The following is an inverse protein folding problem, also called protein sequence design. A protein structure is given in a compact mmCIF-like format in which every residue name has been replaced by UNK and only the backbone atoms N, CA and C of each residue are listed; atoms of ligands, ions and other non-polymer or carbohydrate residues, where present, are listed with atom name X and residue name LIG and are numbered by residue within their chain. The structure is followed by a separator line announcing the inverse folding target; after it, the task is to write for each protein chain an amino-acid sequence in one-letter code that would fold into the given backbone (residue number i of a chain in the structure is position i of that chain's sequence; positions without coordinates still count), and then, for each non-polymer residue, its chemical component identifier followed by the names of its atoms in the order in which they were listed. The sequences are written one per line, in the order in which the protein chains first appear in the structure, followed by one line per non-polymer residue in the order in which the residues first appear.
data_IF_336554651614
#
_entry.id   IF_336554651614
#
_cell.length_a   1.000
_cell.length_b   1.000
_cell.length_c   1.000
_cell.angle_alpha   90.00
_cell.angle_beta   90.00
_cell.angle_gamma   90.00
#
_symmetry.space_group_name_H-M   'P 1'
#
loop_
_entity.id
_entity.type
_entity.pdbx_description
1 polymer ?
#
# COMPACT_ATOMS: atom_id res chain seq x y z
N UNK A 1 -13.01 -3.14 -7.27
CA UNK A 1 -12.93 -1.96 -6.08
C UNK A 1 -11.32 -2.13 -5.57
N UNK A 2 -10.10 -2.83 -6.10
CA UNK A 2 -9.31 -3.13 -6.05
C UNK A 2 -7.80 -1.82 -6.43
N UNK A 3 -8.59 -1.48 -7.71
CA UNK A 3 -7.59 -0.59 -8.86
C UNK A 3 -8.06 0.88 -7.84
N UNK A 4 -8.70 1.53 -7.16
CA UNK A 4 -8.83 2.22 -6.77
C UNK A 4 -8.13 2.29 -5.55
N UNK A 5 -8.73 1.83 -4.14
CA UNK A 5 -7.71 1.71 -3.37
C UNK A 5 -5.93 2.07 -3.18
N UNK A 6 -5.91 1.37 -3.87
CA UNK A 6 -4.33 1.35 -4.62
C UNK A 6 -3.88 2.77 -5.00
N UNK A 7 -4.77 3.41 -5.64
CA UNK A 7 -4.68 4.74 -6.43
C UNK A 7 -4.18 5.44 -5.75
N UNK A 8 -5.52 5.81 -4.71
CA UNK A 8 -5.75 6.58 -3.05
C UNK A 8 -4.38 6.56 -2.32
N UNK A 9 -4.39 5.31 -1.87
CA UNK A 9 -2.65 4.89 -0.71
C UNK A 9 -1.66 5.44 -1.49
N UNK A 10 -1.50 5.54 -2.95
CA UNK A 10 -0.35 5.87 -3.78
C UNK A 10 -0.26 7.24 -3.54
N UNK A 11 -1.23 7.64 -4.09
CA UNK A 11 -1.23 9.24 -3.94
C UNK A 11 -0.91 10.12 -2.34
N UNK A 12 -1.57 9.12 -1.56
CA UNK A 12 -1.09 9.88 -0.08
C UNK A 12 0.17 9.77 0.31
N UNK A 13 1.05 8.79 0.03
CA UNK A 13 2.16 7.63 0.12
C UNK A 13 3.03 9.08 -0.88
N UNK A 14 2.84 9.05 -1.73
CA UNK A 14 3.77 9.81 -2.90
C UNK A 14 3.89 11.20 -1.89
N UNK A 15 2.75 11.73 -1.64
CA UNK A 15 2.54 12.72 -1.30
C UNK A 15 3.32 13.12 0.27
N UNK A 16 2.91 12.35 1.17
CA UNK A 16 4.12 12.42 2.26
C UNK A 16 5.13 12.24 2.21
N UNK A 17 5.98 11.07 1.52
CA UNK A 17 7.24 10.78 1.62
C UNK A 17 7.94 12.44 0.73
N UNK A 18 7.39 13.12 -0.67
CA UNK A 18 7.78 14.24 -0.45
C UNK A 18 7.82 15.32 0.60
N UNK A 19 6.66 15.41 0.75
CA UNK A 19 6.45 16.58 2.47
C UNK A 19 7.95 16.08 3.54
N UNK A 20 7.84 14.63 4.03
CA UNK A 20 9.22 14.57 4.69
C UNK A 20 10.36 14.70 3.97
N UNK A 21 10.97 14.06 2.85
CA UNK A 21 12.41 14.83 1.60
C UNK A 21 12.13 16.00 1.91
N UNK A 22 11.17 16.90 1.57
CA UNK A 22 11.39 18.66 1.72
C UNK A 22 12.12 18.89 3.13
N UNK A 23 11.50 18.41 4.35
CA UNK A 23 12.06 18.65 5.69
C UNK A 23 13.67 18.01 5.78
N UNK A 24 14.06 17.21 4.94
CA UNK A 24 15.50 17.03 5.00
C UNK A 24 16.35 18.28 4.47
N UNK A 25 16.87 18.71 5.18
CA UNK A 25 17.87 20.07 4.47
C UNK A 25 19.14 19.58 4.64
N UNK A 26 20.07 19.30 5.24
CA UNK A 26 21.28 19.30 5.56
C UNK A 26 21.67 17.74 5.00
N UNK A 27 21.47 16.85 4.10
CA UNK A 27 21.79 15.37 4.15
C UNK A 27 22.27 14.91 2.61
N UNK A 28 23.13 13.71 2.67
CA UNK A 28 24.00 13.41 1.46
C UNK A 28 22.75 12.57 0.35
N UNK A 29 22.87 12.79 -1.06
CA UNK A 29 21.97 12.33 -1.51
C UNK A 29 21.29 10.85 -1.10
N UNK A 30 22.02 9.80 -0.80
CA UNK A 30 22.24 8.39 -0.78
C UNK A 30 21.91 8.30 0.81
N UNK A 31 21.63 9.41 1.96
CA UNK A 31 21.12 9.65 3.09
C UNK A 31 19.62 9.83 2.89
N UNK A 32 19.04 10.88 2.49
CA UNK A 32 18.20 11.22 1.75
C UNK A 32 17.47 9.84 0.98
N UNK A 33 17.55 9.73 0.40
CA UNK A 33 16.89 8.24 -0.28
C UNK A 33 16.77 6.86 0.89
N UNK A 34 17.93 6.71 1.17
CA UNK A 34 17.76 5.89 2.59
C UNK A 34 16.45 6.22 3.55
N UNK A 35 16.61 7.31 4.23
CA UNK A 35 15.29 7.70 5.01
C UNK A 35 13.89 7.85 4.47
N UNK A 36 14.01 8.35 3.30
CA UNK A 36 12.89 7.98 2.54
C UNK A 36 12.48 7.25 2.30
N UNK A 37 13.07 5.97 2.28
CA UNK A 37 12.75 4.62 2.31
C UNK A 37 12.34 3.69 3.22
N UNK A 38 13.19 4.18 4.30
CA UNK A 38 12.55 3.87 5.53
C UNK A 38 11.03 4.23 6.39
N UNK A 39 10.53 5.67 5.82
CA UNK A 39 9.94 6.67 5.89
C UNK A 39 8.35 5.98 5.08
N UNK A 40 8.63 5.28 3.91
CA UNK A 40 7.88 4.69 3.32
C UNK A 40 7.32 3.40 3.41
N UNK A 41 8.73 2.58 3.48
CA UNK A 41 7.76 1.45 4.21
C UNK A 41 7.42 1.42 5.55
N UNK A 42 7.59 1.95 6.68
CA UNK A 42 6.85 2.44 7.91
C UNK A 42 5.85 2.68 8.00
N UNK A 43 5.18 3.92 6.39
CA UNK A 43 3.64 4.51 6.45
C UNK A 43 2.88 2.89 5.91
N UNK A 44 3.72 2.26 4.78
CA UNK A 44 3.02 1.01 4.41
C UNK A 44 2.58 0.14 5.40
N UNK A 45 3.51 -0.29 6.54
CA UNK A 45 3.50 -1.41 7.55
C UNK A 45 1.72 -0.44 8.57
N UNK A 46 2.18 1.07 8.58
CA UNK A 46 0.74 1.55 9.16
C UNK A 46 -0.27 1.21 8.82
N UNK A 47 -0.14 1.62 7.20
CA UNK A 47 -1.43 1.50 6.12
C UNK A 47 -1.97 -0.31 6.58
N UNK A 48 -1.14 -1.27 6.47
CA UNK A 48 -1.88 -2.41 6.63
C UNK A 48 -3.10 -2.62 7.25
N UNK A 49 -2.71 -2.54 8.60
CA UNK A 49 -3.95 -2.98 9.38
C UNK A 49 -5.25 -2.35 8.88
N UNK A 50 -5.33 -1.02 8.27
CA UNK A 50 -6.38 -0.26 7.46
C UNK A 50 -6.82 -1.10 6.42
N UNK A 51 -5.93 -1.58 5.75
CA UNK A 51 -6.20 -2.18 4.20
C UNK A 51 -6.86 -3.48 4.64
N UNK A 52 -6.73 -4.44 6.33
CA UNK A 52 -7.00 -5.69 6.88
C UNK A 52 -8.77 -5.05 7.08
N UNK A 53 -8.48 -3.84 7.82
CA UNK A 53 -9.85 -3.62 7.98
C UNK A 53 -11.00 -3.55 7.00
N UNK A 54 -10.51 -2.56 5.93
CA UNK A 54 -11.02 -1.74 4.54
C UNK A 54 -11.84 -3.28 3.74
N UNK A 55 -11.08 -4.54 3.50
CA UNK A 55 -10.80 -5.28 2.70
C UNK A 55 -12.27 -6.21 2.97
N UNK A 56 -12.40 -6.18 4.39
CA UNK A 56 -14.12 -6.96 4.88
C UNK A 56 -13.16 -8.80 5.04
N UNK A 57 -13.28 -9.33 5.91
CA UNK A 57 -13.13 -10.99 5.78
C UNK A 57 -14.05 -11.58 5.18
N UNK A 58 -14.10 -11.82 3.97
CA UNK A 58 -14.72 -12.18 2.89
C UNK A 58 -13.26 -13.37 2.09
N UNK A 59 -13.41 -14.33 3.02
CA UNK A 59 -12.92 -15.89 2.69
C UNK A 59 -12.90 -16.03 1.04
N UNK A 60 -13.97 -15.74 0.46
CA UNK A 60 -13.89 -16.12 -1.15
C UNK A 60 -13.01 -15.41 -2.11
N UNK A 61 -12.70 -14.14 -1.37
CA UNK A 61 -11.56 -13.33 -2.01
C UNK A 61 -10.23 -13.72 -2.81
N UNK A 62 -9.56 -13.85 -1.48
CA UNK A 62 -8.51 -14.81 -2.03
C UNK A 62 -8.15 -15.63 -2.90
N UNK A 63 -9.11 -16.74 -3.11
CA UNK A 63 -9.19 -17.99 -3.96
C UNK A 63 -9.78 -17.11 -4.98
N UNK A 64 -10.70 -16.21 -5.31
CA UNK A 64 -10.99 -15.62 -6.25
C UNK A 64 -10.04 -14.74 -7.22
N UNK A 65 -9.24 -14.31 -6.48
CA UNK A 65 -7.60 -13.68 -7.03
C UNK A 65 -6.91 -14.49 -7.38
N UNK A 66 -6.91 -15.98 -6.80
CA UNK A 66 -5.77 -16.76 -7.17
C UNK A 66 -6.00 -17.20 -8.15
N UNK A 67 -7.56 -17.60 -8.62
CA UNK A 67 -8.10 -18.45 -9.57
C UNK A 67 -7.77 -17.19 -11.31
N UNK A 68 -7.92 -15.91 -10.69
CA UNK A 68 -7.88 -15.01 -11.80
C UNK A 68 -6.40 -14.60 -12.18
N UNK A 69 -5.24 -15.01 -10.99
CA UNK A 69 -3.76 -14.93 -11.72
C UNK A 69 -3.44 -15.70 -12.30
N UNK A 70 -4.05 -16.98 -12.21
CA UNK A 70 -3.28 -18.57 -12.37
C UNK A 70 -3.92 -18.35 -14.01
N UNK A 71 -5.59 -17.68 -14.12
CA UNK A 71 -5.68 -17.90 -15.52
C UNK A 71 -5.62 -16.77 -16.37
N UNK A 72 -5.01 -15.62 -15.75
CA UNK A 72 -4.31 -14.38 -16.75
C UNK A 72 -2.72 -14.34 -16.63
N UNK A 73 -2.02 -14.66 -15.64
CA UNK A 73 -0.62 -14.42 -15.55
C UNK A 73 -0.33 -15.66 -15.44
N UNK A 74 -0.58 -17.04 -15.57
CA UNK A 74 0.21 -18.13 -15.54
C UNK A 74 1.94 -18.20 -15.36
N UNK A 75 2.59 -17.10 -16.06
CA UNK A 75 4.16 -16.81 -16.30
C UNK A 75 4.79 -15.90 -14.96
N UNK A 76 3.44 -15.63 -13.94
CA UNK A 76 3.73 -14.63 -13.06
C UNK A 76 4.92 -15.53 -12.26
N UNK A 77 6.60 -14.38 -11.87
CA UNK A 77 7.63 -14.92 -11.32
C UNK A 77 7.25 -14.10 -10.19
N UNK A 78 6.93 -14.59 -8.49
CA UNK A 78 7.84 -13.87 -7.60
C UNK A 78 9.23 -13.73 -7.43
N UNK A 79 9.21 -12.45 -7.11
CA UNK A 79 10.88 -12.12 -6.85
C UNK A 79 10.77 -11.16 -5.29
N UNK A 80 11.81 -12.10 -4.39
CA UNK A 80 12.01 -11.51 -3.31
C UNK A 80 12.42 -10.62 -2.92
N UNK A 81 11.80 -9.49 -2.52
CA UNK A 81 12.02 -7.92 -2.47
C UNK A 81 12.96 -7.75 -0.90
N UNK A 82 14.01 -7.94 -1.16
CA UNK A 82 15.03 -7.31 0.44
C UNK A 82 15.01 -6.26 0.91
N UNK A 83 14.07 -6.42 2.00
CA UNK A 83 14.09 -4.79 2.89
C UNK A 83 15.37 -4.36 2.81
N UNK A 84 16.19 -2.98 2.56
CA UNK A 84 17.33 -2.78 2.96
C UNK A 84 16.96 -2.50 4.76
N UNK A 85 18.01 -2.76 4.92
CA UNK A 85 18.31 -2.87 6.54
C UNK A 85 18.31 -1.27 6.95
N UNK A 86 17.31 -1.15 7.55
CA UNK A 86 17.38 0.84 8.54
C UNK A 86 18.71 0.61 9.56
N UNK A 87 19.60 1.89 9.11
CA UNK A 87 20.50 2.01 10.60
C UNK A 87 19.58 2.72 11.71
N UNK A 88 19.94 2.50 12.51
CA UNK A 88 19.57 2.80 14.25
C UNK A 88 19.31 4.49 14.12
N UNK A 89 19.99 5.22 13.58
CA UNK A 89 19.94 6.53 12.91
C UNK A 89 19.09 7.06 11.87
N UNK A 90 18.68 5.88 11.36
CA UNK A 90 16.95 6.42 10.52
C UNK A 90 15.81 5.95 11.49
N UNK A 91 15.89 5.13 12.41
CA UNK A 91 14.34 4.85 13.33
C UNK A 91 13.96 6.50 13.14
N UNK A 92 13.85 7.65 13.21
CA UNK A 92 13.46 8.62 13.24
C UNK A 92 12.61 9.00 12.04
N UNK A 93 12.96 8.29 10.99
CA UNK A 93 12.37 8.72 9.30
C UNK A 93 11.25 7.46 9.46
N UNK A 94 11.38 6.48 10.15
CA UNK A 94 10.38 5.13 10.30
C UNK A 94 9.12 5.74 11.31
N UNK A 95 9.73 6.19 12.25
CA UNK A 95 8.91 6.56 13.19
C UNK A 95 8.01 7.94 12.79
N UNK A 96 8.41 8.88 11.88
CA UNK A 96 7.70 9.80 10.95
C UNK A 96 6.78 8.98 9.93
N UNK A 97 7.09 8.37 9.64
CA UNK A 97 6.90 7.67 8.15
C UNK A 97 5.18 6.61 8.71
N UNK A 98 5.95 5.94 10.00
CA UNK A 98 4.59 5.01 10.89
C UNK A 98 3.50 6.19 11.24
N UNK A 99 3.66 6.95 12.39
CA UNK A 99 3.14 8.04 12.11
C UNK A 99 2.03 8.93 10.86
N UNK A 100 2.85 9.28 10.22
CA UNK A 100 1.83 9.81 8.71
C UNK A 100 1.23 8.50 8.33
N UNK A 101 1.38 7.43 8.10
CA UNK A 101 0.36 6.50 7.67
C UNK A 101 -0.44 5.92 8.53
N UNK A 102 -0.40 5.96 9.57
CA UNK A 102 -1.72 5.94 10.67
C UNK A 102 -2.88 7.35 10.44
N UNK A 103 -2.54 8.55 9.49
CA UNK A 103 -3.37 9.67 9.51
C UNK A 103 -3.94 9.42 8.22
N UNK A 104 -3.33 8.03 7.24
CA UNK A 104 -4.11 8.00 5.98
C UNK A 104 -5.18 7.67 5.61
N UNK A 105 -6.12 7.91 4.89
CA UNK A 105 -7.73 7.64 5.22
C UNK A 105 -7.79 6.77 3.35
N UNK A 106 -8.73 5.89 3.76
CA UNK A 106 -9.24 4.98 2.73
C UNK A 106 -10.77 4.80 2.46
N UNK A 107 -11.75 5.64 2.29
CA UNK A 107 -13.41 5.84 1.89
C UNK A 107 -13.44 4.70 1.17
N UNK A 108 -14.42 4.31 1.35
CA UNK A 108 -15.26 3.10 0.69
C UNK A 108 -16.29 3.94 -0.50
N UNK A 109 -16.64 3.39 -1.14
CA UNK A 109 -17.96 4.16 -1.99
C UNK A 109 -18.93 3.67 -1.67
N UNK A 110 -19.98 3.97 -0.68
CA UNK A 110 -21.08 3.90 -0.10
C UNK A 110 -22.06 3.21 -1.29
N UNK A 111 -22.07 3.31 -2.62
CA UNK A 111 -22.73 3.58 -3.50
C UNK A 111 -23.34 2.27 -4.41
N UNK A 112 -22.22 0.98 -3.89
CA UNK A 112 -21.87 -0.27 -5.35
C UNK A 112 -23.23 -0.78 -5.19
N UNK A 113 -24.57 -0.70 -5.20
CA UNK A 113 -25.43 -1.00 -5.34
C UNK A 113 -25.27 -2.60 -6.07
N UNK A 114 -25.54 -4.01 -5.80
CA UNK A 114 -25.13 -5.07 -6.61
C UNK A 114 -26.06 -5.30 -7.41
N UNK A 115 -25.26 -5.23 -8.96
CA UNK A 115 -26.05 -5.19 -10.11
C UNK A 115 -26.50 -6.79 -10.09
N UNK A 116 -27.40 -7.38 -9.80
CA UNK A 116 -27.70 -8.91 -10.08
C UNK A 116 -27.18 -9.19 -11.52
N UNK A 117 -26.22 -10.22 -11.61
CA UNK A 117 -25.84 -10.87 -12.92
C UNK A 117 -27.16 -11.68 -13.40
N UNK A 118 -27.15 -11.13 -14.66
CA UNK A 118 -28.21 -12.23 -15.24
C UNK A 118 -27.71 -13.21 -15.59
N UNK A 119 -28.10 -14.56 -15.15
CA UNK A 119 -27.90 -15.53 -15.61
C UNK A 119 -28.97 -16.00 -16.90
N UNK A 120 -28.24 -15.51 -18.23
CA UNK A 120 -28.85 -15.95 -19.65
C UNK A 120 -28.67 -17.79 -19.76
N UNK A 121 -29.87 -18.04 -19.60
CA UNK A 121 -29.78 -19.58 -20.02
C UNK A 121 -30.15 -19.62 -21.07
N UNK A 122 -29.61 -20.03 -22.07
CA UNK A 122 -30.44 -20.66 -23.70
C UNK A 122 -29.03 -21.63 -23.73
#
# INVERSE_FOLDING_TARGET
MTGYAYQVLERQLQKARREYLKSQKRCKRATKVARSDAFANAWIDAVHSKIEAFAGVEDNIADAVEAYMAKNYPELESVELKRRKLKARDEVAADAGYAAGKSAQLHQAVNHTPRARLTMEV
#
